data_IF_330373253021
#
_entry.id   IF_330373253021
#
_cell.length_a   1.000
_cell.length_b   1.000
_cell.length_c   1.000
_cell.angle_alpha   90.00
_cell.angle_beta   90.00
_cell.angle_gamma   90.00
#
_symmetry.space_group_name_H-M   'P 1'
#
loop_
_entity.id
_entity.type
_entity.pdbx_description
1 polymer ?
#
# COMPACT_ATOMS: atom_id res chain seq x y z
N UNK A 1 10.12 -12.26 -13.97
CA UNK A 1 9.07 -11.31 -13.34
C UNK A 1 9.01 -11.41 -12.64
N UNK A 2 9.27 -10.58 -11.15
CA UNK A 2 8.75 -11.37 -10.07
C UNK A 2 7.22 -11.14 -9.42
N UNK A 3 6.79 -9.98 -10.29
CA UNK A 3 5.74 -8.95 -9.94
C UNK A 3 4.31 -9.82 -10.41
N UNK A 4 4.47 -10.95 -11.96
CA UNK A 4 3.52 -11.79 -12.17
C UNK A 4 3.17 -13.19 -10.96
N UNK A 5 4.03 -13.36 -9.82
CA UNK A 5 4.49 -14.04 -8.98
C UNK A 5 3.47 -13.72 -8.15
N UNK A 6 3.58 -12.74 -7.31
CA UNK A 6 3.11 -12.37 -6.77
C UNK A 6 1.27 -11.35 -7.02
N UNK A 7 1.25 -11.13 -8.14
CA UNK A 7 -0.23 -11.18 -8.52
C UNK A 7 -0.91 -12.25 -8.93
N UNK A 8 -0.25 -13.80 -9.25
CA UNK A 8 -0.61 -14.95 -9.21
C UNK A 8 -1.15 -15.13 -7.62
N UNK A 9 -0.12 -15.02 -7.15
CA UNK A 9 -0.58 -15.58 -5.14
C UNK A 9 -1.43 -14.49 -4.88
N UNK A 10 -1.70 -13.37 -4.72
CA UNK A 10 -2.78 -12.13 -4.44
C UNK A 10 -3.78 -12.71 -5.73
N UNK A 11 -4.12 -13.15 -6.80
CA UNK A 11 -5.57 -13.95 -7.14
C UNK A 11 -6.33 -15.11 -6.62
N UNK A 12 -5.35 -15.96 -6.56
CA UNK A 12 -5.01 -17.23 -6.08
C UNK A 12 -5.95 -17.16 -4.58
N UNK A 13 -4.69 -16.08 -3.90
CA UNK A 13 -5.59 -16.16 -2.19
C UNK A 13 -6.87 -15.82 -2.36
N UNK A 14 -7.23 -14.75 -3.29
CA UNK A 14 -8.41 -14.37 -3.05
C UNK A 14 -9.85 -15.05 -3.16
N UNK A 15 -9.25 -15.92 -4.35
CA UNK A 15 -10.22 -16.78 -4.92
C UNK A 15 -10.07 -18.13 -3.84
N UNK A 16 -9.40 -18.46 -3.04
CA UNK A 16 -9.33 -19.64 -2.17
C UNK A 16 -10.57 -19.53 -1.09
N UNK A 17 -11.10 -18.21 -1.06
CA UNK A 17 -11.63 -17.45 -0.04
C UNK A 17 -13.37 -17.76 -0.46
N UNK A 18 -13.77 -17.16 -1.98
CA UNK A 18 -14.92 -17.65 -2.64
C UNK A 18 -14.20 -17.62 -3.99
N UNK A 19 -15.80 -17.97 -4.42
CA UNK A 19 -15.89 -17.65 -6.38
C UNK A 19 -16.17 -16.34 -6.50
N UNK A 20 -15.51 -15.20 -7.06
CA UNK A 20 -15.66 -14.38 -7.72
C UNK A 20 -15.18 -13.77 -8.67
N UNK A 21 -16.42 -12.52 -9.05
CA UNK A 21 -16.01 -12.11 -11.03
C UNK A 21 -14.59 -11.38 -10.65
N UNK A 22 -13.89 -11.05 -11.76
CA UNK A 22 -12.46 -10.64 -12.19
C UNK A 22 -12.55 -9.05 -11.08
N UNK A 23 -13.90 -8.47 -11.72
CA UNK A 23 -13.76 -7.01 -10.73
C UNK A 23 -13.77 -7.41 -8.73
N UNK A 24 -14.51 -8.59 -8.51
CA UNK A 24 -14.92 -8.62 -6.80
C UNK A 24 -13.66 -9.15 -6.29
N UNK A 25 -12.51 -10.28 -6.97
CA UNK A 25 -11.61 -10.35 -6.75
C UNK A 25 -10.17 -9.13 -6.71
N UNK A 26 -10.36 -7.89 -7.46
CA UNK A 26 -9.80 -6.43 -7.60
C UNK A 26 -9.92 -5.88 -6.56
N UNK A 27 -11.41 -5.78 -6.27
CA UNK A 27 -11.32 -4.64 -4.87
C UNK A 27 -11.73 -5.68 -3.60
N UNK A 28 -11.30 -7.11 -3.47
CA UNK A 28 -10.96 -7.76 -2.37
C UNK A 28 -9.55 -7.68 -1.85
N UNK A 29 -8.86 -7.72 -3.25
CA UNK A 29 -7.60 -7.81 -3.13
C UNK A 29 -7.12 -6.17 -2.74
N UNK A 30 -7.88 -5.11 -3.20
CA UNK A 30 -7.66 -3.85 -2.44
C UNK A 30 -7.65 -3.48 -1.03
N UNK A 31 -9.08 -4.18 -0.72
CA UNK A 31 -9.70 -3.84 0.30
C UNK A 31 -8.75 -4.56 1.61
N UNK A 32 -8.09 -6.00 1.57
CA UNK A 32 -8.33 -6.96 2.44
C UNK A 32 -6.38 -6.47 2.18
N UNK A 33 -5.28 -6.36 0.77
CA UNK A 33 -4.42 -6.49 1.16
C UNK A 33 -3.44 -4.98 1.06
N UNK A 34 -4.19 -4.43 0.74
CA UNK A 34 -4.35 -2.29 0.55
C UNK A 34 -3.17 -1.97 1.39
N UNK A 35 -3.27 -2.18 2.43
CA UNK A 35 -2.17 -1.73 3.60
C UNK A 35 -0.63 -2.07 3.53
N UNK A 36 -0.78 -3.57 2.81
CA UNK A 36 0.77 -3.85 2.47
C UNK A 36 1.26 -4.02 1.33
N UNK A 37 0.50 -4.41 0.46
CA UNK A 37 0.48 -4.62 -0.94
C UNK A 37 -0.70 -3.80 -2.07
N UNK A 38 0.34 -3.15 -2.39
CA UNK A 38 0.28 -2.37 -4.20
C UNK A 38 0.64 -3.14 -5.38
N UNK A 39 -0.41 -3.69 -6.21
CA UNK A 39 0.13 -4.06 -7.36
C UNK A 39 -0.50 -3.52 -8.07
N UNK A 40 0.17 -3.16 -9.68
CA UNK A 40 -0.23 -2.42 -10.93
C UNK A 40 -1.76 -3.63 -10.96
N UNK A 41 -2.68 -2.38 -11.07
CA UNK A 41 -4.41 -2.97 -11.34
C UNK A 41 -4.45 -3.71 -12.34
N UNK A 42 -3.20 -3.07 -13.74
CA UNK A 42 -3.63 -3.63 -14.80
C UNK A 42 -2.69 -5.01 -14.77
N UNK A 43 -2.29 -5.38 -13.87
CA UNK A 43 -1.60 -7.04 -14.50
C UNK A 43 -3.03 -7.98 -13.88
N UNK A 44 -4.19 -7.36 -12.94
CA UNK A 44 -5.20 -8.31 -12.86
C UNK A 44 -5.60 -9.09 -13.51
N UNK A 45 -6.29 -8.68 -15.00
CA UNK A 45 -7.19 -9.12 -15.67
C UNK A 45 -6.02 -10.19 -16.67
N UNK A 46 -4.68 -9.71 -17.01
CA UNK A 46 -4.29 -10.20 -17.73
C UNK A 46 -3.74 -11.78 -17.38
N UNK A 47 -3.58 -11.22 -15.68
CA UNK A 47 -2.95 -12.91 -14.98
C UNK A 47 -4.26 -13.55 -14.75
N UNK A 48 -5.48 -13.42 -14.54
CA UNK A 48 -6.64 -14.02 -14.65
C UNK A 48 -7.06 -15.14 -15.87
N UNK A 49 -6.59 -14.37 -16.59
CA UNK A 49 -6.51 -15.14 -18.22
C UNK A 49 -5.57 -16.08 -18.65
N UNK A 50 -4.30 -15.81 -18.03
CA UNK A 50 -3.01 -16.83 -17.62
C UNK A 50 -3.51 -17.82 -16.61
N UNK A 51 -3.87 -17.45 -15.72
CA UNK A 51 -4.34 -18.71 -14.58
C UNK A 51 -6.11 -19.54 -15.19
N UNK A 52 -6.51 -19.15 -16.02
CA UNK A 52 -7.31 -19.76 -16.58
C UNK A 52 -6.86 -20.58 -17.73
N UNK A 53 -6.01 -20.26 -18.73
CA UNK A 53 -5.45 -21.34 -19.33
C UNK A 53 -4.27 -22.04 -18.98
N UNK A 54 -3.94 -21.91 -17.86
CA UNK A 54 -3.25 -23.29 -17.15
C UNK A 54 -3.49 -23.85 -16.13
N UNK A 55 -5.30 -23.92 -16.10
CA UNK A 55 -6.39 -24.46 -15.63
C UNK A 55 -6.07 -24.63 -13.79
N UNK A 56 -5.74 -23.47 -13.78
CA UNK A 56 -5.32 -23.13 -12.33
C UNK A 56 -6.70 -22.28 -11.42
N UNK A 57 -7.30 -21.95 -12.68
CA UNK A 57 -8.83 -21.21 -12.23
C UNK A 57 -9.99 -21.59 -13.22
N UNK A 58 -10.83 -21.56 -12.76
CA UNK A 58 -12.46 -21.82 -13.86
C UNK A 58 -12.89 -20.86 -13.69
N UNK A 59 -14.07 -20.33 -14.84
CA UNK A 59 -14.80 -19.83 -15.06
C UNK A 59 -16.38 -20.18 -15.25
N UNK A 60 -17.09 -19.97 -14.61
CA UNK A 60 -18.17 -20.10 -14.91
C UNK A 60 -19.10 -18.88 -15.23
N UNK A 61 -20.22 -19.44 -15.85
CA UNK A 61 -20.59 -18.66 -17.40
C UNK A 61 -21.69 -17.28 -17.15
N UNK A 62 -21.53 -16.35 -17.65
CA UNK A 62 -22.19 -15.46 -17.83
C UNK A 62 -21.97 -14.39 -18.95
N UNK A 63 -21.48 -15.03 -20.15
CA UNK A 63 -21.62 -14.26 -21.32
C UNK A 63 -20.23 -12.74 -21.31
N UNK A 64 -19.98 -12.41 -20.33
CA UNK A 64 -18.84 -11.29 -20.17
C UNK A 64 -17.56 -11.78 -19.34
N UNK A 65 -16.05 -11.76 -19.49
CA UNK A 65 -15.34 -12.01 -18.71
C UNK A 65 -15.27 -11.04 -17.50
N UNK A 66 -16.14 -9.44 -17.77
CA UNK A 66 -16.04 -8.61 -16.35
C UNK A 66 -17.18 -9.53 -15.37
N UNK A 67 -18.12 -9.86 -15.90
CA UNK A 67 -19.12 -10.60 -15.03
C UNK A 67 -19.11 -12.14 -15.13
N UNK A 68 -18.63 -12.41 -15.45
CA UNK A 68 -18.08 -14.03 -15.32
C UNK A 68 -17.56 -14.36 -14.08
N UNK A 69 -17.83 -15.22 -13.14
CA UNK A 69 -17.19 -15.96 -11.82
C UNK A 69 -16.74 -16.71 -11.92
N UNK A 70 -14.64 -16.54 -11.55
CA UNK A 70 -14.03 -17.17 -11.53
C UNK A 70 -13.70 -18.24 -9.95
N UNK A 71 -13.32 -19.49 -10.16
CA UNK A 71 -13.34 -20.28 -8.54
C UNK A 71 -11.87 -20.93 -9.02
N UNK A 72 -11.49 -21.30 -7.63
CA UNK A 72 -10.02 -21.57 -8.06
C UNK A 72 -9.94 -23.36 -8.37
N UNK A 73 -9.28 -23.43 -8.82
CA UNK A 73 -8.77 -25.61 -9.02
C UNK A 73 -7.74 -26.14 -7.79
N UNK A 74 -8.29 -27.32 -7.88
CA UNK A 74 -7.37 -27.78 -7.27
C UNK A 74 -5.73 -27.62 -7.44
N UNK A 75 -5.67 -27.95 -8.83
CA UNK A 75 -4.34 -27.01 -9.45
C UNK A 75 -3.96 -25.75 -8.67
N UNK A 76 -4.63 -24.75 -8.89
CA UNK A 76 -4.39 -23.49 -8.11
C UNK A 76 -4.62 -23.54 -7.22
N UNK A 77 -5.17 -24.21 -6.56
CA UNK A 77 -4.70 -24.63 -4.95
C UNK A 77 -3.10 -25.35 -4.73
N UNK A 78 -2.85 -26.01 -5.53
CA UNK A 78 -1.72 -26.35 -5.12
C UNK A 78 -0.40 -25.66 -5.54
N UNK A 79 -1.24 -24.53 -6.61
CA UNK A 79 -0.22 -23.64 -7.03
C UNK A 79 -0.21 -22.73 -5.85
N UNK A 80 -1.02 -21.78 -5.26
CA UNK A 80 -1.09 -21.29 -3.96
C UNK A 80 -0.23 -21.62 -3.09
N UNK A 81 -0.42 -22.87 -2.68
CA UNK A 81 0.18 -23.79 -1.11
C UNK A 81 1.81 -23.31 -1.66
N UNK A 82 2.69 -23.89 -2.87
CA UNK A 82 4.14 -23.78 -3.54
C UNK A 82 4.55 -22.35 -3.60
N UNK A 83 3.51 -21.42 -3.96
CA UNK A 83 3.64 -19.84 -3.69
C UNK A 83 3.49 -19.17 -2.16
N UNK A 84 3.15 -19.60 -1.42
CA UNK A 84 2.90 -19.28 -0.17
C UNK A 84 4.28 -20.08 0.60
N UNK A 85 4.98 -21.12 -0.01
CA UNK A 85 5.93 -21.72 1.00
C UNK A 85 7.29 -21.14 0.68
N UNK A 86 6.88 -20.31 -0.66
CA UNK A 86 8.46 -19.89 -1.05
C UNK A 86 8.82 -18.45 -0.01
N UNK A 87 10.67 -18.24 -0.03
CA UNK A 87 10.94 -17.05 0.71
C UNK A 87 10.36 -15.83 0.20
N UNK A 88 9.74 -15.36 1.06
CA UNK A 88 9.46 -13.58 1.33
C UNK A 88 10.25 -12.55 0.03
N UNK A 89 10.07 -12.30 -0.91
CA UNK A 89 10.69 -11.33 -1.94
C UNK A 89 11.19 -10.20 -1.26
N UNK A 90 12.47 -10.55 -0.73
CA UNK A 90 12.71 -8.71 -0.18
C UNK A 90 13.06 -7.39 -1.10
N UNK A 91 12.32 -6.39 -1.32
CA UNK A 91 12.36 -5.71 -2.26
C UNK A 91 12.86 -4.48 -1.19
N UNK A 92 13.69 -3.18 -2.16
CA UNK A 92 14.11 -2.10 -1.43
C UNK A 92 12.70 -1.16 -1.50
N UNK A 93 12.54 -0.67 -0.29
CA UNK A 93 11.53 0.15 -0.36
C UNK A 93 11.86 1.49 -1.17
N UNK A 94 11.03 1.85 -2.43
CA UNK A 94 10.88 2.97 -2.60
C UNK A 94 10.23 3.95 -2.50
N UNK A 95 10.79 5.11 -1.36
CA UNK A 95 10.56 6.06 -0.31
C UNK A 95 10.43 7.26 -1.27
N UNK A 96 9.27 7.16 -1.81
CA UNK A 96 9.24 9.13 -2.14
C UNK A 96 9.26 10.09 -1.52
N UNK A 97 8.90 10.10 -0.30
CA UNK A 97 8.46 10.98 0.94
C UNK A 97 10.51 11.34 1.54
N UNK A 98 11.05 10.26 1.79
CA UNK A 98 12.28 10.57 1.83
C UNK A 98 13.44 11.00 0.63
N UNK A 99 13.21 10.67 -0.20
CA UNK A 99 13.92 11.28 -1.13
C UNK A 99 13.46 12.23 -1.32
N UNK A 100 12.32 12.84 -1.27
CA UNK A 100 12.01 14.47 -1.35
C UNK A 100 12.74 15.35 -0.18
N UNK A 101 12.55 14.58 0.92
CA UNK A 101 13.39 15.24 2.47
C UNK A 101 14.65 15.16 2.15
N UNK A 102 15.82 14.27 1.87
CA UNK A 102 16.60 13.95 1.10
C UNK A 102 17.24 15.11 0.80
N UNK A 103 16.53 15.50 -0.72
CA UNK A 103 16.59 16.41 -1.43
C UNK A 103 15.80 18.04 -1.09
N UNK A 104 15.46 18.04 0.47
CA UNK A 104 14.79 18.98 0.57
C UNK A 104 15.54 20.35 0.86
N UNK A 105 16.68 20.87 0.85
CA UNK A 105 17.71 21.97 0.68
C UNK A 105 17.06 22.73 -0.76
N UNK A 106 16.70 22.01 -1.75
CA UNK A 106 16.06 22.12 -3.10
C UNK A 106 15.10 23.03 -3.20
N UNK A 107 13.82 22.07 -1.85
CA UNK A 107 12.79 22.57 -1.66
C UNK A 107 11.95 23.67 -0.73
N UNK A 108 13.28 23.98 0.54
CA UNK A 108 12.92 24.53 1.67
C UNK A 108 12.72 24.00 2.57
N UNK A 109 12.78 24.73 4.14
CA UNK A 109 12.03 24.06 5.53
C UNK A 109 10.36 24.21 5.01
N UNK A 110 9.88 25.00 4.59
CA UNK A 110 8.55 25.30 5.02
C UNK A 110 7.65 23.86 3.91
N UNK A 111 8.23 23.79 2.62
CA UNK A 111 7.56 22.79 1.91
C UNK A 111 7.59 21.13 2.22
N UNK A 112 9.24 20.86 2.91
CA UNK A 112 9.68 20.05 3.34
C UNK A 112 8.70 19.88 4.94
N UNK A 113 8.43 20.88 5.33
CA UNK A 113 7.12 20.78 7.10
C UNK A 113 5.88 20.38 6.57
N UNK A 114 5.32 21.05 5.00
CA UNK A 114 4.05 20.16 4.26
C UNK A 114 4.17 18.92 3.70
N UNK A 115 5.49 18.64 3.08
CA UNK A 115 5.27 17.08 3.10
C UNK A 115 5.26 16.55 4.44
N UNK A 116 5.79 16.60 5.25
CA UNK A 116 5.44 15.75 6.73
C UNK A 116 4.40 15.37 7.43
N UNK A 117 3.42 16.72 7.34
CA UNK A 117 2.47 17.22 7.72
C UNK A 117 1.12 16.25 6.72
N UNK A 118 1.48 15.99 5.39
CA UNK A 118 0.70 15.16 4.87
C UNK A 118 1.29 13.68 5.12
N UNK A 119 2.20 13.44 5.21
CA UNK A 119 2.63 11.67 5.42
C UNK A 119 2.30 11.91 7.27
N UNK A 120 2.25 12.47 8.21
CA UNK A 120 1.03 12.56 9.58
C UNK A 120 0.05 12.02 9.24
N UNK A 121 -0.60 13.28 8.37
CA UNK A 121 -2.08 13.11 8.47
C UNK A 121 -2.56 11.52 7.40
N UNK A 122 -1.49 11.21 6.45
CA UNK A 122 -2.32 10.48 6.12
C UNK A 122 -2.07 8.95 6.82
N UNK A 123 -0.87 8.73 7.75
CA UNK A 123 -0.50 8.12 8.82
C UNK A 123 -1.45 7.87 9.79
N UNK A 124 -1.93 8.92 10.06
CA UNK A 124 -2.96 8.81 11.00
C UNK A 124 -4.64 8.42 10.46
N UNK A 125 -4.92 8.65 9.57
CA UNK A 125 -5.50 8.43 9.04
C UNK A 125 -6.05 6.47 8.19
N UNK A 126 -4.99 6.23 8.08
CA UNK A 126 -4.48 4.65 7.60
C UNK A 126 -4.44 3.68 9.21
N UNK A 127 -3.96 4.76 10.28
CA UNK A 127 -4.19 3.81 11.49
C UNK A 127 -5.45 3.68 12.32
N UNK A 128 -6.37 4.52 11.83
CA UNK A 128 -7.94 4.65 12.35
C UNK A 128 -8.88 3.83 11.06
N UNK A 129 -8.29 3.82 10.15
CA UNK A 129 -8.78 2.61 9.26
C UNK A 129 -8.42 0.96 9.47
N UNK A 130 -7.14 1.04 9.84
CA UNK A 130 -6.85 -0.38 10.65
C UNK A 130 -7.05 -0.88 12.02
N UNK A 131 -7.50 0.25 12.66
CA UNK A 131 -8.67 0.09 14.08
C UNK A 131 -9.94 -1.05 13.71
N UNK A 132 -10.39 0.12 12.87
CA UNK A 132 -11.71 0.30 12.16
C UNK A 132 -11.60 -1.56 11.59
N UNK A 133 -10.72 -1.77 10.72
CA UNK A 133 -10.84 -3.17 10.22
C UNK A 133 -10.47 -4.29 11.31
N UNK A 134 -10.13 -4.29 11.91
CA UNK A 134 -9.71 -5.08 13.63
C UNK A 134 -10.83 -5.25 14.27
N UNK A 135 -12.12 -3.92 14.42
CA UNK A 135 -12.81 -4.27 15.32
C UNK A 135 -14.16 -4.98 14.50
N UNK A 136 -13.99 -4.63 12.75
CA UNK A 136 -14.99 -5.15 12.18
C UNK A 136 -14.73 -6.60 11.97
N UNK A 137 -13.48 -7.55 12.00
CA UNK A 137 -12.84 -8.75 11.36
C UNK A 137 -13.20 -9.21 13.38
N UNK A 138 -13.51 -8.53 14.29
CA UNK A 138 -13.31 -9.61 15.53
C UNK A 138 -14.93 -9.76 15.51
N UNK A 139 -15.81 -9.05 14.77
CA UNK A 139 -17.31 -9.46 14.98
C UNK A 139 -17.92 -10.37 13.86
N UNK A 140 -16.79 -10.95 12.68
CA UNK A 140 -16.96 -11.36 11.95
C UNK A 140 -16.69 -13.24 11.95
N UNK A 141 -17.52 -13.81 12.13
CA UNK A 141 -17.39 -15.68 12.79
C UNK A 141 -17.14 -16.47 11.38
N UNK A 142 -17.57 -15.57 10.59
CA UNK A 142 -17.07 -16.31 8.94
C UNK A 142 -15.60 -16.61 8.41
N UNK A 143 -14.68 -15.52 9.61
CA UNK A 143 -13.51 -15.76 8.88
C UNK A 143 -12.46 -16.43 10.22
N UNK A 144 -12.95 -17.39 10.77
CA UNK A 144 -12.42 -18.07 12.18
C UNK A 144 -11.11 -18.51 12.43
N UNK A 145 -11.06 -18.96 11.03
CA UNK A 145 -10.11 -19.67 10.74
C UNK A 145 -8.07 -18.67 10.43
N UNK A 146 -8.99 -17.84 9.68
CA UNK A 146 -8.29 -16.63 8.96
C UNK A 146 -7.99 -16.03 9.83
N UNK A 147 -8.68 -15.58 10.78
CA UNK A 147 -8.76 -14.17 11.57
C UNK A 147 -7.45 -13.89 12.21
N UNK A 148 -6.67 -15.09 12.67
CA UNK A 148 -5.55 -14.83 13.64
C UNK A 148 -4.48 -14.19 12.27
N UNK A 149 -4.41 -15.00 11.27
CA UNK A 149 -3.17 -14.60 10.07
C UNK A 149 -3.48 -13.25 9.75
N UNK A 150 -4.84 -12.75 9.22
CA UNK A 150 -5.23 -11.07 9.33
C UNK A 150 -4.91 -10.45 10.27
N UNK A 151 -5.11 -10.67 11.08
CA UNK A 151 -4.64 -9.90 12.32
C UNK A 151 -3.83 -9.39 12.52
N UNK A 152 -2.83 -10.40 12.26
CA UNK A 152 -0.89 -10.29 12.32
C UNK A 152 -1.03 -9.11 11.01
N UNK A 153 -1.52 -9.02 10.03
CA UNK A 153 -1.25 -8.10 8.82
C UNK A 153 -1.63 -6.72 9.61
N UNK A 154 -2.86 -6.60 9.89
CA UNK A 154 -3.30 -5.26 10.62
C UNK A 154 -1.99 -4.48 11.70
N UNK A 155 -1.67 -6.20 12.53
CA UNK A 155 -0.76 -5.46 13.69
C UNK A 155 -0.13 -4.99 12.57
N UNK A 156 0.84 -4.89 11.79
CA UNK A 156 2.38 -5.16 11.36
C UNK A 156 1.97 -3.20 10.48
N UNK A 157 0.69 -3.51 10.41
CA UNK A 157 0.05 -2.04 9.51
C UNK A 157 0.27 -0.96 10.03
N UNK A 158 -0.36 -1.07 11.55
CA UNK A 158 -0.70 -0.18 12.40
C UNK A 158 0.49 0.13 13.65
N UNK A 159 1.78 -0.79 13.31
CA UNK A 159 2.89 -0.21 14.20
C UNK A 159 3.70 0.40 13.05
N UNK A 160 3.23 0.18 11.65
CA UNK A 160 4.06 1.08 10.58
C UNK A 160 3.26 2.09 10.38
N UNK A 161 1.97 2.28 11.10
CA UNK A 161 1.34 3.84 11.11
C UNK A 161 1.78 4.28 12.24
N UNK A 162 2.47 4.39 13.39
CA UNK A 162 2.02 4.79 14.41
C UNK A 162 4.13 5.40 14.38
N UNK A 163 4.47 3.98 14.14
CA UNK A 163 5.96 5.07 13.84
C UNK A 163 6.20 5.88 12.40
N UNK A 164 5.66 5.54 11.86
CA UNK A 164 5.31 7.04 10.94
C UNK A 164 4.95 8.11 11.68
N UNK A 165 3.87 8.19 12.47
CA UNK A 165 3.43 9.66 13.25
C UNK A 165 4.27 10.03 13.68
N UNK A 166 5.21 9.29 15.11
CA UNK A 166 6.26 9.32 15.55
C UNK A 166 7.19 9.80 15.07
N UNK A 167 7.64 9.41 13.84
CA UNK A 167 9.00 9.65 13.18
C UNK A 167 8.59 11.42 12.48
N UNK A 168 7.29 11.31 12.03
CA UNK A 168 6.72 12.62 11.56
C UNK A 168 6.60 13.60 12.70
N UNK A 169 6.34 13.65 14.29
CA UNK A 169 6.06 14.44 14.93
C UNK A 169 8.26 15.05 15.36
N UNK A 170 8.87 13.97 15.16
CA UNK A 170 10.33 14.36 15.39
C UNK A 170 10.53 15.82 14.61
N UNK A 171 10.43 14.81 13.26
CA UNK A 171 10.87 15.44 12.18
C UNK A 171 10.11 16.61 11.93
N UNK A 172 9.17 17.20 12.45
CA UNK A 172 8.59 18.70 12.44
C UNK A 172 9.38 19.34 13.39
N UNK A 173 10.06 18.75 14.82
CA UNK A 173 10.35 19.56 15.63
C UNK A 173 11.98 19.71 15.08
N UNK A 174 12.64 18.73 14.61
CA UNK A 174 13.69 19.04 13.64
C UNK A 174 13.43 20.24 12.50
N UNK A 175 12.99 20.25 12.26
CA UNK A 175 12.70 21.20 10.80
C UNK A 175 12.40 22.15 11.56
N UNK A 176 11.66 22.21 12.28
CA UNK A 176 11.07 23.56 12.91
C UNK A 176 12.72 24.69 13.69
N UNK A 177 13.86 23.98 13.84
CA UNK A 177 14.71 24.39 14.18
C UNK A 177 15.77 24.47 13.59
N UNK A 178 15.63 24.44 12.41
CA UNK A 178 16.19 25.21 10.99
C UNK A 178 16.04 26.49 10.31
N UNK A 179 14.24 26.46 10.46
CA UNK A 179 14.04 27.84 10.03
C UNK A 179 14.05 29.01 10.94
N UNK A 180 15.00 29.72 10.22
CA UNK A 180 15.65 30.85 10.96
C UNK A 180 14.46 31.90 11.48
N UNK A 181 14.34 32.37 12.49
CA UNK A 181 13.42 33.17 13.13
C UNK A 181 13.34 33.86 12.54
N UNK A 182 14.17 34.80 11.66
CA UNK A 182 14.88 35.96 11.45
C UNK A 182 14.50 36.19 9.32
N UNK A 183 13.62 35.49 8.93
CA UNK A 183 13.38 35.69 7.56
C UNK A 183 12.64 36.79 7.15
N UNK A 184 12.23 37.78 8.23
CA UNK A 184 11.44 38.97 8.10
C UNK A 184 12.37 40.23 7.70
N UNK A 185 13.72 39.85 8.16
CA UNK A 185 14.73 41.06 7.74
C UNK A 185 15.52 41.01 6.68
N UNK A 186 15.60 40.21 5.77
CA UNK A 186 16.44 40.02 4.69
C UNK A 186 15.91 41.36 3.41
N UNK A 187 14.99 41.78 2.93
CA UNK A 187 14.21 42.31 2.23
C UNK A 187 14.60 43.55 1.82
N UNK A 188 15.32 44.29 2.36
CA UNK A 188 15.97 45.96 2.43
C UNK A 188 17.40 46.29 2.36
N UNK A 189 18.25 45.49 1.32
CA UNK A 189 19.33 45.93 1.28
C UNK A 189 19.63 45.98 -0.87
N UNK A 190 19.53 47.09 -0.87
CA UNK A 190 19.71 48.01 -1.75
C UNK A 190 20.68 47.64 -3.11
N UNK A 191 19.83 47.12 -3.96
CA UNK A 191 21.08 47.52 -5.30
C UNK A 191 20.99 49.06 -5.54
N UNK A 192 21.96 49.87 -5.44
CA UNK A 192 22.08 51.43 -5.66
C UNK A 192 23.33 51.37 -5.81
N UNK A 193 23.98 50.89 -7.03
CA UNK A 193 25.48 51.52 -7.45
C UNK A 193 24.94 51.27 -9.02
N UNK A 194 24.32 52.64 -9.99
CA UNK A 194 25.15 53.87 -10.23
C UNK A 194 26.62 53.45 -10.93
N UNK A 195 26.93 53.87 -12.28
CA UNK A 195 27.84 54.38 -12.78
C UNK A 195 28.37 53.92 -14.69
N UNK A 196 28.85 54.48 -15.19
CA UNK A 196 28.64 55.99 -15.47
C UNK A 196 28.35 56.57 -16.73
#
# INVERSE_FOLDING_TARGET
MASSKQTQMAILGALSIAPMTGYAVREQIREALGHFWSESFGQIYPALGDLERQAMIERHDSGDSRSSLFAITDQGTARLKGLLAGEPQRQKPRNGLMLRLFFGRQLGPEACRELVLSARAQAESQLAHLQDARNELAKDADLDDDAPYILLTISAGENTARATIAWADEALGAIDSFIPRDAESRSVAKFTEEQP
#
